data_IF_870991740438
#
_entry.id   IF_870991740438
#
_cell.length_a   1.000
_cell.length_b   1.000
_cell.length_c   1.000
_cell.angle_alpha   90.00
_cell.angle_beta   90.00
_cell.angle_gamma   90.00
#
_symmetry.space_group_name_H-M   'P 1'
#
loop_
_entity.id
_entity.type
_entity.pdbx_description
1 polymer ?
#
# COMPACT_ATOMS: atom_id res chain seq x y z
N UNK A 1 -6.11 9.16 6.11
CA UNK A 1 -6.75 7.75 6.85
C UNK A 1 -5.48 7.17 6.46
N UNK A 2 -5.31 6.19 7.34
CA UNK A 2 -3.81 4.98 7.50
C UNK A 2 -4.04 3.82 7.35
N UNK A 3 -3.25 3.50 6.20
CA UNK A 3 -3.08 2.28 5.69
C UNK A 3 -2.21 1.17 5.83
N UNK A 4 -2.29 -0.23 6.42
CA UNK A 4 -0.92 -0.73 7.05
C UNK A 4 -1.33 -2.04 5.64
N UNK A 5 -0.17 -2.51 5.48
CA UNK A 5 0.25 -2.95 4.58
C UNK A 5 1.26 -4.43 5.36
N UNK A 6 0.52 -5.77 6.04
CA UNK A 6 1.19 -6.23 6.66
C UNK A 6 1.99 -7.38 6.54
N UNK A 7 3.25 -6.89 5.41
CA UNK A 7 4.26 -7.98 4.84
C UNK A 7 4.39 -7.41 3.43
N UNK A 8 5.33 -7.16 2.72
CA UNK A 8 6.09 -7.36 1.33
C UNK A 8 7.10 -7.96 1.07
N UNK A 9 7.06 -9.52 1.66
CA UNK A 9 8.03 -10.42 1.18
C UNK A 9 7.93 -11.00 0.24
N UNK A 10 6.82 -10.60 -0.90
CA UNK A 10 6.55 -11.57 -1.52
C UNK A 10 5.91 -10.84 -3.06
N UNK A 11 6.49 -11.41 -4.30
CA UNK A 11 6.04 -10.51 -5.53
C UNK A 11 4.59 -9.83 -5.51
N UNK A 12 3.89 -10.46 -5.06
CA UNK A 12 2.53 -10.23 -5.18
C UNK A 12 2.09 -9.05 -3.97
N UNK A 13 2.39 -9.37 -2.71
CA UNK A 13 2.83 -8.44 -1.99
C UNK A 13 3.16 -6.74 -2.17
N UNK A 14 4.31 -6.83 -2.85
CA UNK A 14 5.07 -5.31 -3.55
C UNK A 14 4.01 -5.11 -4.22
N UNK A 15 3.36 -5.60 -5.28
CA UNK A 15 2.40 -5.47 -6.37
C UNK A 15 1.44 -4.55 -5.81
N UNK A 16 0.66 -4.96 -4.46
CA UNK A 16 -0.31 -4.76 -3.74
C UNK A 16 -0.53 -2.98 -3.47
N UNK A 17 0.96 -3.11 -2.76
CA UNK A 17 1.85 -1.34 -2.54
C UNK A 17 1.51 -1.24 -3.53
N UNK A 18 2.49 -1.35 -5.02
CA UNK A 18 1.94 -0.14 -5.89
C UNK A 18 0.36 0.09 -6.38
N UNK A 19 -0.15 -1.09 -6.01
CA UNK A 19 -1.60 -0.74 -6.88
C UNK A 19 -2.70 0.22 -5.80
N UNK A 20 -2.12 0.02 -3.98
CA UNK A 20 -2.56 0.92 -3.08
C UNK A 20 -2.23 2.20 -3.37
N UNK A 21 -1.31 2.52 -4.26
CA UNK A 21 -0.70 3.98 -4.14
C UNK A 21 -1.23 4.75 -4.97
N UNK A 22 -1.28 3.92 -6.42
CA UNK A 22 -2.31 4.42 -7.39
C UNK A 22 -3.38 4.30 -7.14
N UNK A 23 -4.55 3.67 -6.33
CA UNK A 23 -5.83 3.52 -6.08
C UNK A 23 -6.01 4.75 -4.99
N UNK A 24 -4.81 5.16 -4.46
CA UNK A 24 -4.94 6.33 -3.43
C UNK A 24 -5.20 7.72 -4.11
N UNK A 25 -4.36 7.90 -5.23
CA UNK A 25 -3.62 8.91 -6.00
C UNK A 25 -5.05 9.46 -6.72
N UNK A 26 -5.85 8.26 -7.61
CA UNK A 26 -6.58 7.91 -8.01
C UNK A 26 -8.08 8.53 -7.37
N UNK A 27 -8.44 8.28 -5.74
CA UNK A 27 -9.52 8.62 -5.39
C UNK A 27 -9.67 9.77 -4.98
N UNK A 28 -7.93 10.59 -5.20
CA UNK A 28 -8.22 11.83 -5.00
C UNK A 28 -8.00 12.14 -3.23
N UNK A 29 -7.73 11.38 -2.35
CA UNK A 29 -7.32 11.04 -0.89
C UNK A 29 -5.86 11.32 -0.13
N UNK A 30 -6.27 11.59 0.86
CA UNK A 30 -4.73 11.76 1.62
C UNK A 30 -4.93 10.18 2.41
N UNK A 31 -3.45 9.61 2.37
CA UNK A 31 -3.62 8.16 3.29
C UNK A 31 -2.00 8.11 2.99
N UNK A 32 -1.61 7.73 4.45
CA UNK A 32 -0.07 7.31 4.66
C UNK A 32 -0.30 5.70 4.55
N UNK A 33 0.65 5.46 3.71
CA UNK A 33 0.63 4.01 3.44
C UNK A 33 1.80 3.34 4.48
N UNK A 34 1.68 2.38 5.44
CA UNK A 34 3.13 1.89 6.02
C UNK A 34 3.13 0.16 5.56
N UNK A 35 4.00 -0.06 4.88
CA UNK A 35 4.18 -1.69 4.74
C UNK A 35 5.59 -2.16 5.64
N UNK A 36 4.92 -3.18 6.03
CA UNK A 36 5.95 -3.89 7.82
C UNK A 36 6.59 -4.84 6.61
N UNK A 37 7.78 -5.22 7.09
CA UNK A 37 8.53 -6.63 6.36
C UNK A 37 8.58 -7.20 7.57
N UNK A 38 8.09 -8.22 8.26
CA UNK A 38 8.37 -9.52 8.91
C UNK A 38 8.87 -10.64 8.27
#
# INVERSE_FOLDING_TARGET
MKIQILGTGCPKCKKLAEVAHEAIAEAGVEAEIISWIK
#
